data_IF_236461085872
#
_entry.id   IF_236461085872
#
_cell.length_a   1.000
_cell.length_b   1.000
_cell.length_c   1.000
_cell.angle_alpha   90.00
_cell.angle_beta   90.00
_cell.angle_gamma   90.00
#
_symmetry.space_group_name_H-M   'P 1'
#
loop_
_entity.id
_entity.type
_entity.pdbx_description
1 polymer ?
#
# COMPACT_ATOMS: atom_id res chain seq x y z
N UNK A 1 -17.42 -9.39 -17.19
CA UNK A 1 -16.92 -9.76 -15.97
C UNK A 1 -17.58 -8.89 -15.08
N UNK A 2 -17.18 -7.44 -14.44
CA UNK A 2 -17.73 -6.73 -13.86
C UNK A 2 -19.06 -6.88 -13.37
N UNK A 3 -20.12 -7.23 -14.32
CA UNK A 3 -21.52 -7.34 -14.38
C UNK A 3 -21.83 -8.36 -14.26
N UNK A 4 -21.18 -9.57 -14.24
CA UNK A 4 -21.23 -11.07 -14.13
C UNK A 4 -20.88 -11.08 -12.19
N UNK A 5 -19.91 -10.36 -11.77
CA UNK A 5 -19.66 -9.93 -10.30
C UNK A 5 -20.75 -9.61 -10.09
N UNK A 6 -21.72 -8.34 -10.22
CA UNK A 6 -22.47 -7.91 -9.86
C UNK A 6 -23.55 -8.49 -9.52
N UNK A 7 -24.30 -9.76 -10.59
CA UNK A 7 -25.33 -10.44 -10.71
C UNK A 7 -24.86 -11.70 -10.03
N UNK A 8 -24.07 -12.06 -9.98
CA UNK A 8 -23.90 -13.43 -9.16
C UNK A 8 -23.92 -12.83 -6.88
N UNK A 9 -23.42 -11.80 -6.93
CA UNK A 9 -23.35 -11.33 -5.28
C UNK A 9 -24.52 -10.46 -4.77
N UNK A 10 -25.63 -10.20 -6.02
CA UNK A 10 -26.66 -9.23 -5.99
C UNK A 10 -27.99 -9.64 -6.31
N UNK A 11 -29.06 -9.08 -6.01
CA UNK A 11 -30.21 -8.92 -7.10
C UNK A 11 -30.35 -8.25 -7.73
N UNK A 12 -29.30 -7.81 -8.73
CA UNK A 12 -29.37 -7.03 -9.86
C UNK A 12 -29.86 -7.39 -11.27
N UNK A 13 -30.51 -6.78 -12.12
CA UNK A 13 -30.77 -6.90 -13.07
C UNK A 13 -29.62 -6.75 -14.41
N UNK A 14 -29.35 -7.40 -15.37
CA UNK A 14 -28.60 -7.00 -16.61
C UNK A 14 -28.04 -5.63 -16.58
N UNK A 15 -29.17 -5.40 -16.61
CA UNK A 15 -29.47 -3.44 -17.25
C UNK A 15 -29.07 -2.23 -15.85
N UNK A 16 -29.06 -2.98 -14.80
CA UNK A 16 -28.85 -2.70 -13.52
C UNK A 16 -27.30 -2.54 -13.11
N UNK A 17 -26.90 -3.78 -13.05
CA UNK A 17 -25.56 -3.83 -13.35
C UNK A 17 -24.67 -3.14 -14.37
N UNK A 18 -24.94 -3.14 -15.47
CA UNK A 18 -24.51 -2.60 -16.50
C UNK A 18 -24.36 -1.05 -16.21
N UNK A 19 -25.36 -0.03 -15.78
CA UNK A 19 -25.29 1.20 -15.07
C UNK A 19 -24.57 1.66 -14.12
N UNK A 20 -24.65 0.10 -13.04
CA UNK A 20 -23.46 0.56 -11.85
C UNK A 20 -22.24 0.35 -12.41
N UNK A 21 -21.69 -0.38 -13.60
CA UNK A 21 -20.40 -0.51 -13.89
C UNK A 21 -19.89 1.00 -15.17
N UNK A 22 -20.89 1.77 -15.60
CA UNK A 22 -20.51 2.77 -16.15
C UNK A 22 -20.43 3.85 -15.07
N UNK A 23 -20.49 3.97 -14.08
CA UNK A 23 -20.78 4.92 -12.84
C UNK A 23 -19.18 4.82 -12.18
N UNK A 24 -19.01 2.96 -11.95
CA UNK A 24 -18.04 2.83 -11.54
C UNK A 24 -16.69 3.16 -12.69
N UNK A 25 -16.74 3.32 -14.17
CA UNK A 25 -15.67 3.83 -15.21
C UNK A 25 -15.68 5.43 -15.05
N UNK A 26 -16.71 5.75 -14.94
CA UNK A 26 -16.38 7.12 -14.66
C UNK A 26 -15.53 7.32 -13.13
N UNK A 27 -15.97 6.78 -12.24
CA UNK A 27 -15.35 7.01 -10.95
C UNK A 27 -13.69 6.64 -10.90
N UNK A 28 -13.48 5.58 -11.85
CA UNK A 28 -12.03 5.21 -11.97
C UNK A 28 -11.61 6.27 -13.03
N UNK A 29 -12.17 6.56 -14.54
CA UNK A 29 -11.70 7.55 -15.01
C UNK A 29 -11.68 6.61 -16.64
N UNK A 30 -12.46 5.81 -16.36
CA UNK A 30 -12.61 5.42 -18.06
C UNK A 30 -13.69 5.63 -18.53
N UNK A 31 -13.55 5.60 -20.20
CA UNK A 31 -14.78 5.99 -20.82
C UNK A 31 -15.71 4.48 -20.85
N UNK A 32 -16.88 4.77 -20.80
CA UNK A 32 -17.82 3.79 -20.93
C UNK A 32 -18.02 2.77 -22.25
N UNK A 33 -17.64 3.72 -23.19
CA UNK A 33 -17.24 2.71 -24.64
C UNK A 33 -16.40 1.56 -24.72
N UNK A 34 -15.39 1.84 -23.14
CA UNK A 34 -14.59 0.32 -23.18
C UNK A 34 -14.99 -0.79 -22.21
N UNK A 35 -16.55 -0.13 -21.84
CA UNK A 35 -17.32 -1.45 -21.27
C UNK A 35 -17.52 -2.72 -21.78
N UNK A 36 -16.97 -3.17 -23.27
CA UNK A 36 -17.60 -3.95 -24.12
C UNK A 36 -16.04 -4.88 -24.33
N UNK A 37 -14.70 -3.64 -24.49
CA UNK A 37 -13.27 -3.90 -24.89
C UNK A 37 -12.80 -5.24 -23.82
N UNK A 38 -11.97 -6.08 -24.35
CA UNK A 38 -11.26 -6.93 -23.77
C UNK A 38 -10.19 -6.55 -22.81
N UNK A 39 -9.77 -7.43 -22.09
CA UNK A 39 -8.82 -6.68 -21.36
C UNK A 39 -7.57 -6.79 -21.85
N UNK A 40 -6.92 -7.40 -23.36
CA UNK A 40 -5.97 -7.24 -23.84
C UNK A 40 -6.03 -6.46 -24.88
N UNK A 41 -7.49 -5.46 -24.88
CA UNK A 41 -6.95 -4.46 -25.50
C UNK A 41 -6.93 -3.10 -24.69
N UNK A 42 -6.57 -3.06 -23.41
CA UNK A 42 -6.67 -2.13 -22.45
C UNK A 42 -4.84 -2.22 -22.37
N UNK A 43 -4.30 -0.73 -22.34
CA UNK A 43 -3.49 -0.23 -21.58
C UNK A 43 -2.66 -1.08 -20.19
N UNK A 44 -2.42 -0.82 -20.14
CA UNK A 44 -1.59 -1.03 -18.34
C UNK A 44 -2.38 -0.64 -17.56
N UNK A 45 -2.23 0.77 -17.72
CA UNK A 45 -3.16 1.72 -16.96
C UNK A 45 -4.54 1.78 -16.97
N UNK A 46 -5.21 1.26 -17.96
CA UNK A 46 -6.51 1.02 -18.06
C UNK A 46 -6.98 -0.30 -17.53
N UNK A 47 -6.28 -1.36 -17.27
CA UNK A 47 -6.13 -2.51 -16.98
C UNK A 47 -6.18 -2.25 -15.04
N UNK A 48 -5.74 -1.52 -15.04
CA UNK A 48 -4.98 -1.05 -13.24
C UNK A 48 -6.82 -0.36 -13.02
N UNK A 49 -7.28 0.21 -13.47
CA UNK A 49 -8.27 1.30 -13.25
C UNK A 49 -9.65 0.38 -13.14
N UNK A 50 -9.96 -0.43 -14.59
CA UNK A 50 -10.78 -1.42 -14.65
C UNK A 50 -10.81 -2.79 -13.46
N UNK A 51 -9.22 -3.02 -12.99
CA UNK A 51 -9.41 -3.12 -11.47
C UNK A 51 -10.02 -2.78 -10.20
N UNK A 52 -9.89 -1.99 -10.60
CA UNK A 52 -9.99 -0.69 -9.24
C UNK A 52 -11.59 -0.53 -9.49
N UNK A 53 -12.45 -0.25 -10.52
CA UNK A 53 -13.68 -0.62 -10.58
C UNK A 53 -14.20 -1.90 -10.25
N UNK A 54 -13.66 -2.99 -10.56
CA UNK A 54 -14.00 -4.46 -10.18
C UNK A 54 -13.84 -4.37 -8.37
N UNK A 55 -12.90 -3.92 -8.35
CA UNK A 55 -12.80 -4.34 -6.34
C UNK A 55 -13.96 -3.12 -6.13
N UNK A 56 -14.44 -2.19 -6.74
CA UNK A 56 -15.47 -0.98 -6.16
C UNK A 56 -17.08 -1.59 -6.38
N UNK A 57 -16.82 -2.77 -7.19
CA UNK A 57 -18.67 -3.11 -7.85
C UNK A 57 -19.87 -3.44 -6.62
N UNK A 58 -19.31 -3.87 -5.71
CA UNK A 58 -20.07 -4.35 -4.72
C UNK A 58 -19.99 -3.54 -3.32
N UNK A 59 -19.75 -2.31 -3.43
CA UNK A 59 -19.35 -1.23 -2.00
C UNK A 59 -18.97 -2.10 -1.15
N UNK A 60 -17.76 -2.28 -1.67
CA UNK A 60 -16.91 -3.39 0.47
C UNK A 60 -16.71 -2.30 1.45
N UNK A 61 -16.62 -2.92 2.21
CA UNK A 61 -16.33 -2.45 3.52
C UNK A 61 -14.59 -2.02 3.49
N UNK A 62 -13.88 -2.79 2.94
CA UNK A 62 -12.57 -2.60 2.97
C UNK A 62 -11.97 -3.14 1.45
N UNK A 63 -10.84 -2.27 1.09
CA UNK A 63 -10.29 -3.12 -0.19
C UNK A 63 -8.62 -2.64 0.33
N UNK A 64 -7.94 -3.71 -0.55
CA UNK A 64 -6.91 -4.25 -0.06
C UNK A 64 -6.14 -3.76 -1.82
N UNK A 65 -5.22 -3.44 -1.55
CA UNK A 65 -4.24 -2.53 -2.52
C UNK A 65 -2.81 -3.12 -2.74
N UNK A 66 -2.62 -4.15 -3.65
CA UNK A 66 -1.36 -4.99 -3.01
C UNK A 66 -0.77 -4.25 -4.68
N UNK A 67 0.36 -3.68 -4.18
CA UNK A 67 1.48 -3.20 -5.43
C UNK A 67 1.16 -2.96 -6.49
N UNK A 68 -0.57 -1.82 -6.28
CA UNK A 68 -0.88 -1.19 -7.25
C UNK A 68 -0.31 -0.58 -8.28
N UNK A 69 1.01 0.27 -8.36
CA UNK A 69 1.77 0.73 -9.33
C UNK A 69 2.50 0.09 -9.99
N UNK A 70 3.17 -1.42 -9.45
CA UNK A 70 4.72 -1.61 -9.96
C UNK A 70 4.22 -2.58 -11.27
N UNK A 71 5.09 -1.78 -12.12
CA UNK A 71 5.18 -2.58 -13.55
C UNK A 71 4.62 -1.39 -14.64
N UNK A 72 4.47 -0.28 -13.98
CA UNK A 72 3.97 1.08 -14.46
C UNK A 72 5.27 2.05 -14.78
N UNK A 73 5.09 2.78 -15.88
CA UNK A 73 6.05 3.92 -16.05
C UNK A 73 5.50 5.19 -14.68
N UNK A 74 6.10 6.29 -14.51
CA UNK A 74 6.17 7.16 -13.18
C UNK A 74 4.96 7.96 -13.82
N UNK A 75 4.52 8.16 -14.92
CA UNK A 75 3.44 8.82 -15.27
C UNK A 75 2.13 8.38 -15.04
N UNK A 76 2.01 7.35 -15.28
CA UNK A 76 1.12 6.43 -15.14
C UNK A 76 0.62 5.98 -14.04
N UNK A 77 2.09 6.09 -13.22
CA UNK A 77 1.89 5.66 -11.68
C UNK A 77 0.94 6.70 -10.73
N UNK A 78 1.46 8.13 -11.37
CA UNK A 78 0.94 9.75 -10.28
C UNK A 78 0.01 9.48 -10.95
N UNK A 79 -0.81 9.54 -12.09
CA UNK A 79 -1.72 9.40 -12.53
C UNK A 79 -2.99 8.40 -11.66
N UNK A 80 -2.61 7.44 -11.76
CA UNK A 80 -3.01 6.26 -10.68
C UNK A 80 -2.92 6.42 -9.42
N UNK A 81 -2.59 6.80 -8.58
CA UNK A 81 -2.20 7.51 -7.30
C UNK A 81 -3.28 8.53 -7.04
N UNK A 82 -3.33 9.65 -8.23
CA UNK A 82 -3.95 10.61 -7.85
C UNK A 82 -5.72 10.31 -8.05
N UNK A 83 -5.56 9.06 -8.88
CA UNK A 83 -7.19 8.86 -8.91
C UNK A 83 -7.86 7.85 -7.56
N UNK A 84 -6.86 7.40 -7.28
CA UNK A 84 -7.14 6.42 -5.84
C UNK A 84 -7.59 7.56 -4.99
N UNK A 85 -6.65 8.86 -4.46
CA UNK A 85 -6.70 9.56 -3.65
C UNK A 85 -8.36 10.43 -3.92
N UNK A 86 -8.73 10.31 -5.18
CA UNK A 86 -10.02 11.10 -5.12
C UNK A 86 -11.03 10.15 -4.91
N UNK A 87 -10.48 8.90 -5.50
CA UNK A 87 -11.83 7.64 -4.94
C UNK A 87 -11.63 7.63 -3.68
N UNK A 88 -10.75 7.92 -3.07
CA UNK A 88 -10.91 7.47 -1.39
C UNK A 88 -12.16 8.56 -0.62
N UNK A 89 -11.71 10.02 -1.65
CA UNK A 89 -12.99 10.64 -1.07
C UNK A 89 -14.25 10.89 -0.92
N UNK A 90 -14.65 9.81 -1.86
CA UNK A 90 -16.10 9.81 -2.59
C UNK A 90 -16.54 8.53 -2.09
N UNK A 91 -15.60 7.40 -1.72
CA UNK A 91 -16.20 5.83 -1.07
C UNK A 91 -16.19 5.81 0.29
N UNK A 92 -16.98 4.84 1.04
CA UNK A 92 -16.89 4.52 2.59
C UNK A 92 -15.99 3.36 3.02
N UNK A 93 -15.43 3.01 1.99
CA UNK A 93 -14.43 1.91 2.34
C UNK A 93 -13.22 2.51 2.63
N UNK A 94 -12.75 1.62 3.74
CA UNK A 94 -11.23 1.53 4.18
C UNK A 94 -10.46 0.64 3.24
N UNK A 95 -9.52 1.33 3.12
CA UNK A 95 -8.33 0.80 1.87
C UNK A 95 -7.17 0.68 3.07
N UNK A 96 -6.43 -0.75 2.96
CA UNK A 96 -5.35 -1.38 2.93
C UNK A 96 -4.26 -0.88 1.64
N UNK A 97 -3.57 -0.79 1.78
CA UNK A 97 -2.43 -0.43 0.52
C UNK A 97 -1.48 -0.90 0.91
N UNK A 98 -0.61 -1.69 0.11
CA UNK A 98 0.73 -2.79 0.39
C UNK A 98 1.42 -2.35 -0.37
N UNK A 99 2.72 -1.81 -0.36
CA UNK A 99 3.81 -1.19 -1.41
C UNK A 99 5.00 -1.10 -0.66
N UNK A 100 5.86 -0.65 -1.54
CA UNK A 100 7.37 -0.75 -0.88
C UNK A 100 8.36 0.60 -0.73
N UNK A 101 7.13 1.72 -2.16
CA UNK A 101 7.33 3.09 -1.98
C UNK A 101 6.77 3.88 -0.92
N UNK A 102 8.04 4.64 -0.43
CA UNK A 102 7.71 5.13 0.68
C UNK A 102 6.88 6.53 0.74
N UNK A 103 7.33 6.91 -0.30
CA UNK A 103 6.35 8.27 -0.70
C UNK A 103 5.10 8.29 -1.13
N UNK A 104 5.19 7.25 -1.73
CA UNK A 104 3.60 6.80 -1.52
C UNK A 104 2.45 6.36 -0.49
N UNK A 105 3.19 5.46 -0.17
CA UNK A 105 2.55 5.59 1.48
C UNK A 105 2.62 6.93 2.69
N UNK A 106 3.65 7.74 2.78
CA UNK A 106 3.41 8.94 3.57
C UNK A 106 2.13 10.19 2.91
N UNK A 107 2.20 9.81 1.11
CA UNK A 107 1.47 10.89 0.84
C UNK A 107 0.04 9.88 0.77
N UNK A 108 -0.51 8.70 1.26
CA UNK A 108 -1.61 8.05 0.99
C UNK A 108 -1.80 7.67 2.37
N UNK A 109 -1.57 7.63 3.58
CA UNK A 109 -1.87 6.34 4.09
C UNK A 109 -2.22 7.42 5.77
N UNK A 110 -2.84 7.20 6.49
CA UNK A 110 -3.59 7.54 7.70
C UNK A 110 -2.81 6.93 8.97
N UNK A 111 -2.34 5.77 8.74
CA UNK A 111 -1.82 4.79 9.60
C UNK A 111 -0.24 3.83 8.59
N UNK A 112 0.04 3.66 9.21
CA UNK A 112 1.27 3.04 8.52
C UNK A 112 1.86 1.97 9.60
N UNK A 113 1.78 0.92 8.87
CA UNK A 113 2.55 -0.71 9.37
C UNK A 113 3.99 -0.81 8.60
N UNK A 114 5.00 -0.72 9.64
CA UNK A 114 6.17 -1.22 8.57
C UNK A 114 6.71 -2.60 8.92
N UNK A 115 6.70 -3.80 8.09
CA UNK A 115 6.50 -4.89 7.65
C UNK A 115 8.35 -5.29 7.74
N UNK A 116 8.98 -6.37 7.96
CA UNK A 116 10.25 -6.83 8.41
C UNK A 116 10.94 -8.33 8.59
N UNK A 117 10.85 -9.03 7.45
CA UNK A 117 10.79 -10.75 8.08
C UNK A 117 9.29 -11.45 8.20
N UNK A 118 8.60 -10.87 7.49
CA UNK A 118 6.98 -10.90 8.04
C UNK A 118 6.63 -10.89 9.14
N UNK A 119 7.35 -9.89 9.75
CA UNK A 119 6.75 -9.58 10.85
C UNK A 119 6.42 -7.76 10.88
N UNK A 120 5.30 -7.36 11.79
CA UNK A 120 4.97 -6.34 12.21
C UNK A 120 6.35 -5.45 13.35
N UNK A 121 7.46 -4.69 12.80
CA UNK A 121 8.17 -4.11 13.48
C UNK A 121 7.80 -2.69 14.08
N UNK A 122 7.00 -1.57 13.36
CA UNK A 122 6.70 -0.66 13.97
C UNK A 122 4.98 -0.19 13.48
N UNK A 123 4.23 0.15 14.42
CA UNK A 123 3.20 0.66 13.59
C UNK A 123 2.57 2.36 14.16
N UNK A 124 2.47 3.03 13.32
CA UNK A 124 2.10 4.40 13.94
C UNK A 124 1.22 5.53 12.92
N UNK A 125 0.92 6.26 13.31
CA UNK A 125 0.30 7.42 12.66
C UNK A 125 1.39 7.86 11.18
N UNK A 126 0.79 7.49 9.73
CA UNK A 126 2.07 8.72 8.91
C UNK A 126 2.80 9.34 9.97
N UNK A 127 2.37 10.51 10.09
CA UNK A 127 3.36 12.07 10.43
C UNK A 127 4.20 11.26 11.96
N UNK A 128 3.67 10.65 12.61
CA UNK A 128 4.57 10.20 14.04
C UNK A 128 5.43 9.17 13.27
N UNK A 129 5.18 8.56 12.35
CA UNK A 129 6.48 7.22 12.13
C UNK A 129 7.41 8.32 11.50
N UNK A 130 7.08 9.29 10.26
CA UNK A 130 8.02 10.03 9.73
C UNK A 130 9.20 10.47 10.68
N UNK A 131 8.18 11.38 12.02
CA UNK A 131 8.75 12.35 12.62
C UNK A 131 10.07 11.56 13.97
N UNK A 132 9.06 10.58 14.07
CA UNK A 132 9.80 10.07 15.40
C UNK A 132 9.68 8.50 15.49
N UNK A 133 10.32 8.04 14.43
CA UNK A 133 10.40 6.52 14.28
C UNK A 133 11.31 5.65 15.61
N UNK A 134 10.83 4.53 16.08
CA UNK A 134 10.68 4.13 17.37
C UNK A 134 11.70 2.56 17.12
N UNK A 135 11.50 2.23 15.98
CA UNK A 135 12.27 0.96 15.38
C UNK A 135 13.45 1.24 14.44
N UNK A 136 14.38 0.42 14.93
CA UNK A 136 15.64 0.90 13.70
C UNK A 136 15.87 0.78 12.52
N UNK A 137 14.86 -0.19 11.91
CA UNK A 137 14.55 -0.59 10.23
C UNK A 137 13.42 0.90 10.24
N UNK A 138 12.51 0.98 10.94
CA UNK A 138 11.51 2.14 10.52
C UNK A 138 13.02 3.42 10.12
N UNK A 139 13.83 3.64 11.15
CA UNK A 139 14.58 4.82 11.31
C UNK A 139 15.55 4.90 9.79
N UNK A 140 16.07 3.35 9.46
CA UNK A 140 17.12 3.24 9.03
C UNK A 140 16.46 3.39 7.03
N UNK A 141 15.08 3.44 6.56
CA UNK A 141 14.12 3.51 5.44
C UNK A 141 13.96 5.04 5.64
N UNK A 142 13.39 5.71 6.56
CA UNK A 142 13.53 7.28 6.93
C UNK A 142 14.77 7.77 6.16
N UNK A 143 16.11 7.60 6.94
CA UNK A 143 17.61 7.98 6.21
C UNK A 143 17.35 7.62 4.82
N UNK A 144 17.15 6.40 4.27
CA UNK A 144 17.78 6.02 2.95
C UNK A 144 16.56 6.65 2.25
N UNK A 145 15.76 7.21 2.39
CA UNK A 145 15.09 8.56 1.08
C UNK A 145 15.39 9.82 1.69
N UNK A 146 15.73 10.91 0.35
CA UNK A 146 15.98 11.82 0.73
C UNK A 146 14.80 12.89 1.04
N UNK A 147 14.91 13.89 2.07
CA UNK A 147 14.35 15.05 2.31
C UNK A 147 14.16 16.00 1.49
N UNK A 148 13.28 16.15 0.24
CA UNK A 148 13.23 17.08 -0.31
C UNK A 148 13.74 18.84 0.45
N UNK A 149 12.99 19.04 1.77
CA UNK A 149 13.67 20.20 2.65
C UNK A 149 15.38 19.70 2.79
N UNK A 150 15.85 18.88 2.53
CA UNK A 150 17.54 18.74 3.42
C UNK A 150 18.47 18.42 2.09
N UNK A 151 18.38 19.19 1.02
CA UNK A 151 19.52 18.69 -0.23
C UNK A 151 20.93 17.94 0.27
N UNK A 152 21.44 18.25 1.37
CA UNK A 152 22.62 17.90 2.07
C UNK A 152 22.38 16.77 2.74
N UNK A 153 21.47 15.77 3.09
CA UNK A 153 21.39 14.78 3.80
C UNK A 153 22.41 13.70 3.82
N UNK A 154 23.39 13.52 3.53
CA UNK A 154 23.57 11.70 3.16
C UNK A 154 22.74 10.99 3.41
N UNK A 155 22.58 10.05 2.30
CA UNK A 155 21.53 9.17 2.13
C UNK A 155 22.32 7.68 2.90
N UNK A 156 21.63 7.08 3.70
CA UNK A 156 22.00 5.89 4.74
C UNK A 156 21.81 4.70 4.20
N UNK A 157 22.41 4.18 3.55
CA UNK A 157 22.12 2.71 3.48
C UNK A 157 21.70 1.53 4.32
N UNK A 158 20.70 0.56 4.86
CA UNK A 158 20.76 -0.28 5.60
C UNK A 158 21.35 -0.95 4.83
N UNK A 159 22.68 -1.45 5.91
CA UNK A 159 23.94 -2.37 5.73
C UNK A 159 22.98 -3.91 5.37
N UNK A 160 23.58 -4.79 4.59
CA UNK A 160 23.72 -6.40 4.61
C UNK A 160 22.19 -6.39 3.22
N UNK A 161 21.76 -7.83 3.59
CA UNK A 161 20.12 -8.26 2.66
C UNK A 161 19.40 -8.88 3.65
N UNK A 162 18.14 -8.55 3.32
CA UNK A 162 17.01 -9.06 4.11
C UNK A 162 17.10 -10.43 4.51
N UNK A 163 17.14 -11.27 5.51
CA UNK A 163 16.98 -12.68 5.80
C UNK A 163 16.47 -13.67 5.16
N UNK A 164 16.58 -15.02 4.73
CA UNK A 164 15.61 -16.02 4.36
C UNK A 164 14.17 -15.74 5.36
N UNK A 165 13.25 -16.30 4.95
CA UNK A 165 12.14 -16.61 5.40
C UNK A 165 12.26 -17.61 5.67
N UNK A 166 13.30 -18.91 4.86
CA UNK A 166 13.16 -20.11 5.38
C UNK A 166 14.08 -20.24 6.57
N UNK A 167 13.56 -21.06 7.33
CA UNK A 167 14.61 -21.06 8.54
C UNK A 167 14.95 -19.92 8.84
N UNK A 168 14.29 -19.28 9.51
CA UNK A 168 14.42 -17.65 10.26
C UNK A 168 14.89 -18.65 11.40
N UNK A 169 15.72 -17.99 12.39
CA UNK A 169 16.60 -17.46 13.51
C UNK A 169 15.41 -17.34 14.46
N UNK A 170 16.04 -18.14 15.60
CA UNK A 170 15.52 -17.14 16.57
C UNK A 170 15.72 -15.91 16.99
N UNK A 171 15.06 -15.34 18.03
CA UNK A 171 15.07 -13.79 17.83
C UNK A 171 14.61 -12.66 17.11
N UNK A 172 15.10 -11.28 17.24
CA UNK A 172 14.83 -10.57 15.94
C UNK A 172 15.56 -10.73 14.87
N UNK A 173 14.33 -10.86 13.63
CA UNK A 173 14.79 -10.54 11.88
C UNK A 173 15.43 -9.66 11.61
N UNK A 174 15.53 -8.44 12.31
CA UNK A 174 16.41 -7.57 11.68
C UNK A 174 17.61 -6.97 12.59
N UNK A 175 18.17 -7.79 13.70
CA UNK A 175 19.21 -8.04 14.95
C UNK A 175 20.37 -8.16 13.34
N UNK A 176 20.71 -8.77 12.76
CA UNK A 176 21.83 -8.77 11.84
C UNK A 176 22.54 -7.54 10.92
N UNK A 177 20.89 -6.97 11.21
CA UNK A 177 21.32 -5.29 10.30
C UNK A 177 20.90 -4.05 11.46
N UNK A 178 20.66 -4.49 12.06
CA UNK A 178 20.68 -3.60 13.45
C UNK A 178 21.46 -2.64 13.97
N UNK A 179 21.72 -1.49 13.90
CA UNK A 179 23.12 -0.86 14.69
C UNK A 179 23.16 -0.34 16.17
N UNK A 180 21.91 -0.84 16.26
CA UNK A 180 21.61 -0.68 18.20
C UNK A 180 21.01 -2.27 18.75
N UNK A 181 22.09 -3.54 17.96
CA UNK A 181 21.76 -5.10 18.43
C UNK A 181 22.57 -5.46 19.88
N UNK A 182 22.17 -6.24 20.41
CA UNK A 182 22.93 -6.72 21.44
C UNK A 182 22.14 -7.82 21.51
N UNK A 183 23.45 -8.63 22.69
CA UNK A 183 23.19 -10.07 23.05
C UNK A 183 21.43 -10.80 22.88
N UNK A 184 20.75 -10.28 23.71
CA UNK A 184 19.23 -10.41 23.74
C UNK A 184 18.95 -10.58 22.24
N UNK A 185 19.01 -9.62 21.69
CA UNK A 185 18.12 -9.23 20.05
C UNK A 185 18.79 -10.86 19.10
N UNK A 186 19.38 -11.94 19.55
CA UNK A 186 20.18 -12.86 18.90
C UNK A 186 18.76 -14.06 19.45
N UNK A 187 18.25 -13.91 20.59
CA UNK A 187 17.77 -15.25 21.03
C UNK A 187 16.40 -14.98 21.20
N UNK A 188 15.68 -13.33 21.82
CA UNK A 188 14.37 -13.26 21.88
C UNK A 188 13.83 -12.07 20.42
N UNK A 189 12.59 -12.53 20.20
CA UNK A 189 11.90 -11.80 19.63
C UNK A 189 11.45 -10.60 20.55
N UNK A 190 11.80 -9.15 20.28
CA UNK A 190 10.67 -8.21 21.15
C UNK A 190 9.15 -8.23 20.79
N UNK A 191 8.48 -8.15 21.93
CA UNK A 191 7.27 -8.08 21.91
C UNK A 191 6.60 -6.59 21.52
N UNK A 192 5.72 -6.91 20.93
CA UNK A 192 5.03 -5.36 20.35
C UNK A 192 4.53 -4.48 21.51
N UNK A 193 4.95 -3.27 21.92
CA UNK A 193 4.74 -2.63 22.86
C UNK A 193 3.81 -1.37 22.56
N UNK A 194 2.79 -1.05 23.18
CA UNK A 194 2.18 0.52 22.92
C UNK A 194 2.38 0.86 23.46
N UNK A 195 3.38 2.37 22.81
CA UNK A 195 4.14 3.27 23.74
C UNK A 195 2.92 4.83 23.60
N UNK A 196 2.68 5.08 24.56
CA UNK A 196 1.46 6.07 24.77
C UNK A 196 2.66 7.51 24.39
N UNK A 197 2.32 8.32 23.56
CA UNK A 197 2.96 9.76 23.21
C UNK A 197 2.99 10.24 24.76
N UNK A 198 3.75 10.72 25.49
CA UNK A 198 3.44 11.72 26.86
C UNK A 198 3.61 12.86 26.49
N UNK A 199 2.27 13.58 26.53
CA UNK A 199 1.67 14.55 26.19
C UNK A 199 2.61 15.79 27.18
#
# INVERSE_FOLDING_TARGET
QIVEEIQAHTSQGKKEARERVEELFDVVGLQSEFMDSFPHEFSGGMRQRAMIAMALALDPGLIIMDEPTTGLDVLVQEKILRRIREIRKQIRSSIILITHDIVVIAEMSDRIAVMYGGRIMEQAKSLDLFESPFHPYTLGLKNAFPSIKDLDQELISIPGSPPSLIGLQAGCPFEDRCPFSFDRCKKDVPEITVKKKFH
#
